data_IF_687430086575
#
_entry.id   IF_687430086575
#
_cell.length_a   1.000
_cell.length_b   1.000
_cell.length_c   1.000
_cell.angle_alpha   90.00
_cell.angle_beta   90.00
_cell.angle_gamma   90.00
#
_symmetry.space_group_name_H-M   'P 1'
#
loop_
_entity.id
_entity.type
_entity.pdbx_description
1 polymer ?
#
# COMPACT_ATOMS: atom_id res chain seq x y z
N UNK A 1 -28.81 20.65 26.77
CA UNK A 1 -28.61 19.13 26.03
C UNK A 1 -26.82 18.83 26.01
N UNK A 2 -26.36 18.67 27.03
CA UNK A 2 -24.81 17.78 26.31
C UNK A 2 -25.04 16.67 25.56
N UNK A 3 -24.15 16.14 25.21
CA UNK A 3 -24.22 14.76 25.46
C UNK A 3 -23.98 14.02 23.77
N UNK A 4 -22.86 13.48 23.66
CA UNK A 4 -22.40 12.60 22.45
C UNK A 4 -22.59 12.98 21.00
N UNK A 5 -21.90 13.68 20.13
CA UNK A 5 -21.90 12.93 18.92
C UNK A 5 -20.05 12.76 18.24
N UNK A 6 -19.71 12.03 19.45
CA UNK A 6 -18.30 11.32 19.04
C UNK A 6 -18.19 10.21 18.94
N UNK A 7 -18.91 9.13 18.61
CA UNK A 7 -19.37 7.73 18.74
C UNK A 7 -19.48 7.61 16.85
N UNK A 8 -19.55 7.92 16.15
CA UNK A 8 -19.95 7.37 14.85
C UNK A 8 -18.78 7.12 14.45
N UNK A 9 -17.30 8.25 14.57
CA UNK A 9 -16.14 7.67 13.78
C UNK A 9 -14.91 6.16 14.89
N UNK A 10 -15.87 5.07 15.02
CA UNK A 10 -14.89 4.48 15.61
C UNK A 10 -12.75 4.26 15.01
N UNK A 11 -12.57 5.36 15.57
CA UNK A 11 -11.52 5.74 15.21
C UNK A 11 -10.46 6.73 16.24
N UNK A 12 -11.13 6.86 17.27
CA UNK A 12 -10.49 7.68 18.54
C UNK A 12 -9.72 6.99 19.58
N UNK A 13 -9.43 5.47 19.13
CA UNK A 13 -8.00 5.22 20.32
C UNK A 13 -6.98 3.62 19.16
N UNK A 14 -6.33 3.99 18.56
CA UNK A 14 -5.32 4.01 19.42
C UNK A 14 -3.70 4.70 19.25
N UNK A 15 -4.37 6.43 18.97
CA UNK A 15 -3.23 7.44 19.60
C UNK A 15 -2.68 7.58 20.65
N UNK A 16 -2.49 6.95 21.68
CA UNK A 16 -2.24 6.71 23.05
C UNK A 16 -1.18 5.54 23.20
N UNK A 17 -0.83 4.87 22.10
CA UNK A 17 -0.04 3.69 21.81
C UNK A 17 1.54 4.44 21.31
N UNK A 18 0.99 5.99 20.65
CA UNK A 18 2.38 7.07 20.49
C UNK A 18 2.87 7.44 21.40
N UNK A 19 2.62 7.80 22.35
CA UNK A 19 3.08 8.82 23.46
C UNK A 19 3.87 8.05 24.76
N UNK A 20 4.07 6.70 24.66
CA UNK A 20 5.09 6.37 25.55
C UNK A 20 5.96 5.31 24.95
N UNK A 21 7.49 6.12 24.65
CA UNK A 21 8.66 5.79 24.95
C UNK A 21 9.63 6.72 25.43
N UNK A 22 10.07 6.18 27.32
CA UNK A 22 11.43 6.81 27.47
C UNK A 22 12.66 6.47 26.64
N UNK A 23 13.46 7.63 26.89
CA UNK A 23 15.16 7.41 26.94
C UNK A 23 15.47 8.59 26.07
N UNK A 24 15.55 9.62 27.06
CA UNK A 24 16.98 10.17 26.04
C UNK A 24 18.37 8.94 26.00
N UNK A 25 18.74 9.53 24.88
CA UNK A 25 20.15 10.26 25.18
C UNK A 25 20.85 9.76 23.51
N UNK A 26 21.23 11.17 23.10
CA UNK A 26 22.77 10.92 21.96
C UNK A 26 22.51 10.83 20.55
N UNK A 27 22.03 11.03 19.78
CA UNK A 27 22.93 10.90 18.23
C UNK A 27 22.55 12.09 17.69
N UNK A 28 23.81 12.53 17.13
CA UNK A 28 24.00 13.94 16.44
C UNK A 28 23.68 13.69 14.93
N UNK A 29 22.91 14.06 14.73
CA UNK A 29 22.63 14.33 12.84
C UNK A 29 23.62 14.95 11.89
N UNK A 30 23.91 14.16 11.20
CA UNK A 30 24.39 14.42 9.92
C UNK A 30 23.04 15.07 8.86
N UNK A 31 23.62 16.66 8.50
CA UNK A 31 22.59 17.76 7.77
C UNK A 31 23.31 16.65 6.18
N UNK A 32 22.12 16.11 5.55
CA UNK A 32 22.61 16.07 4.13
C UNK A 32 20.98 17.66 3.85
N UNK A 33 21.16 17.88 2.77
CA UNK A 33 20.81 19.19 2.31
C UNK A 33 19.93 18.59 1.43
N UNK A 34 18.81 18.90 1.95
CA UNK A 34 17.39 18.67 1.24
C UNK A 34 16.79 19.75 1.46
N UNK A 35 16.31 20.72 0.95
CA UNK A 35 15.72 21.99 0.88
C UNK A 35 14.09 21.97 1.19
N UNK A 36 13.19 21.98 2.16
CA UNK A 36 12.47 22.20 2.08
C UNK A 36 11.71 23.40 2.74
N UNK A 37 10.87 24.53 2.02
CA UNK A 37 10.71 25.11 2.58
C UNK A 37 10.27 25.57 3.85
N UNK A 38 10.89 24.96 4.92
CA UNK A 38 9.94 25.30 6.50
C UNK A 38 11.25 25.41 7.15
N UNK A 39 11.92 26.08 7.01
CA UNK A 39 12.73 26.95 8.33
C UNK A 39 13.12 27.85 7.58
N UNK A 40 12.20 29.03 8.04
CA UNK A 40 13.11 31.05 8.03
C UNK A 40 12.39 31.22 9.51
N UNK A 41 12.70 31.07 10.51
CA UNK A 41 12.61 31.47 11.87
C UNK A 41 13.90 31.98 12.44
N UNK A 42 15.10 32.27 11.63
CA UNK A 42 16.26 33.51 11.36
C UNK A 42 16.83 33.87 10.84
N UNK A 43 15.70 34.84 10.50
CA UNK A 43 15.66 36.52 10.31
C UNK A 43 15.07 37.32 11.49
N UNK A 44 15.39 37.91 12.36
CA UNK A 44 14.96 39.32 12.41
C UNK A 44 14.37 39.63 11.40
N UNK A 45 12.81 40.37 12.00
CA UNK A 45 12.51 41.60 11.09
C UNK A 45 12.70 42.68 10.94
N UNK A 46 13.77 42.77 9.91
CA UNK A 46 14.63 43.99 9.43
C UNK A 46 13.33 45.02 8.83
N UNK A 47 13.21 45.64 9.47
CA UNK A 47 12.14 47.12 9.59
C UNK A 47 12.05 47.38 7.76
N UNK A 48 11.41 46.74 7.25
CA UNK A 48 11.05 47.06 5.89
C UNK A 48 10.10 47.46 5.22
N UNK A 49 9.36 48.01 6.37
CA UNK A 49 7.99 48.82 5.90
C UNK A 49 8.22 50.86 6.13
N UNK A 50 9.85 51.04 6.40
CA UNK A 50 10.07 52.11 5.61
C UNK A 50 11.45 52.22 4.49
N UNK A 51 11.16 51.09 3.80
CA UNK A 51 11.85 51.25 2.86
C UNK A 51 11.32 51.86 1.70
N UNK A 52 11.92 53.02 1.28
CA UNK A 52 10.97 53.89 -0.27
C UNK A 52 10.95 52.74 -1.39
N UNK A 53 11.54 51.56 -1.29
CA UNK A 53 11.55 51.33 -2.66
C UNK A 53 10.62 49.69 -2.72
N UNK A 54 10.60 49.43 -1.68
CA UNK A 54 10.04 48.09 -0.98
C UNK A 54 8.29 48.50 -0.90
N UNK A 55 8.09 49.65 -0.30
CA UNK A 55 6.58 50.57 -0.52
C UNK A 55 6.40 50.87 -2.14
N UNK A 56 6.97 50.90 -2.87
CA UNK A 56 6.26 51.64 -4.37
C UNK A 56 6.49 49.99 -5.16
N UNK A 57 6.95 48.82 -4.95
CA UNK A 57 6.82 47.83 -5.27
C UNK A 57 5.65 47.06 -4.54
N UNK A 58 5.62 47.41 -3.76
CA UNK A 58 4.43 47.17 -2.51
C UNK A 58 3.57 47.55 -3.58
N UNK A 59 2.80 48.85 -3.21
CA UNK A 59 1.73 49.07 -4.01
C UNK A 59 1.62 48.95 -5.45
N UNK A 60 2.57 49.32 -6.15
CA UNK A 60 2.67 48.43 -7.84
C UNK A 60 2.21 47.05 -7.56
N UNK A 61 2.52 46.23 -6.62
CA UNK A 61 1.53 44.72 -6.29
C UNK A 61 0.37 44.73 -6.20
N UNK A 62 -0.13 45.83 -5.23
CA UNK A 62 -1.55 45.89 -4.80
C UNK A 62 -2.31 46.47 -6.08
N UNK A 63 -1.82 47.39 -6.54
CA UNK A 63 -2.67 48.45 -7.56
C UNK A 63 -2.80 47.10 -8.56
N UNK A 64 -1.50 46.13 -9.32
CA UNK A 64 -1.99 44.85 -9.85
C UNK A 64 -2.99 43.97 -9.73
N UNK A 65 -2.77 43.90 -8.59
CA UNK A 65 -3.65 42.79 -7.74
C UNK A 65 -5.29 43.68 -7.71
N UNK A 66 -5.54 44.11 -7.09
CA UNK A 66 -6.50 44.94 -7.31
C UNK A 66 -7.28 45.09 -8.84
N UNK A 67 -6.82 45.43 -9.44
CA UNK A 67 -6.97 45.52 -10.98
C UNK A 67 -7.58 44.20 -11.82
N UNK A 68 -6.87 43.25 -11.30
CA UNK A 68 -7.23 41.75 -11.11
C UNK A 68 -8.26 41.41 -10.77
N UNK A 69 -8.68 42.10 -9.30
CA UNK A 69 -9.80 41.34 -8.52
C UNK A 69 -11.03 41.83 -9.54
N UNK A 70 -10.75 43.07 -10.07
CA UNK A 70 -12.14 44.03 -10.66
C UNK A 70 -12.06 43.36 -11.68
N UNK A 71 -11.41 42.64 -12.33
CA UNK A 71 -11.62 42.04 -13.62
C UNK A 71 -11.85 40.48 -13.42
N UNK A 72 -11.79 40.14 -12.30
CA UNK A 72 -12.29 39.15 -12.06
C UNK A 72 -13.88 39.21 -11.73
N UNK A 73 -14.36 39.90 -10.87
CA UNK A 73 -15.66 40.44 -10.91
C UNK A 73 -16.26 40.67 -11.81
N UNK A 74 -15.85 41.61 -12.72
CA UNK A 74 -16.75 41.99 -13.74
C UNK A 74 -16.97 40.69 -14.66
N UNK A 75 -15.84 40.03 -14.84
CA UNK A 75 -16.01 38.57 -15.58
C UNK A 75 -16.88 37.80 -14.86
N UNK A 76 -17.13 37.87 -13.92
CA UNK A 76 -18.09 36.80 -12.54
C UNK A 76 -19.79 37.24 -12.71
N UNK A 77 -19.87 38.80 -13.09
CA UNK A 77 -20.83 39.32 -12.89
C UNK A 77 -21.61 39.16 -14.58
N UNK A 78 -21.00 39.36 -15.44
CA UNK A 78 -21.38 39.39 -16.71
C UNK A 78 -21.48 38.14 -16.60
N UNK A 79 -20.77 37.10 -16.74
CA UNK A 79 -21.70 35.99 -16.63
C UNK A 79 -22.54 35.04 -16.01
N UNK A 80 -23.29 35.79 -14.49
CA UNK A 80 -24.18 35.64 -13.75
C UNK A 80 -25.40 35.86 -14.86
N UNK A 81 -25.23 37.52 -15.47
CA UNK A 81 -26.35 38.14 -15.94
C UNK A 81 -26.74 37.48 -17.37
N UNK A 82 -25.69 36.87 -18.04
CA UNK A 82 -26.28 36.04 -19.19
C UNK A 82 -26.84 34.65 -18.92
N UNK A 83 -26.71 33.69 -17.71
CA UNK A 83 -26.78 33.03 -16.92
C UNK A 83 -28.36 33.02 -16.91
N UNK A 84 -28.75 34.42 -16.07
CA UNK A 84 -29.89 34.79 -15.76
C UNK A 84 -31.05 35.28 -17.01
N UNK A 85 -30.28 36.09 -17.92
CA UNK A 85 -30.96 36.13 -19.21
C UNK A 85 -31.73 35.07 -19.96
N UNK A 86 -30.40 34.26 -19.87
CA UNK A 86 -31.27 32.55 -20.64
C UNK A 86 -32.46 32.03 -20.14
N UNK A 87 -32.05 32.11 -18.61
CA UNK A 87 -32.89 31.42 -17.88
C UNK A 87 -34.18 31.56 -17.77
N UNK A 88 -34.48 33.58 -17.85
CA UNK A 88 -35.42 34.06 -18.15
C UNK A 88 -36.15 34.00 -19.86
N UNK A 89 -35.73 33.76 -20.33
CA UNK A 89 -36.37 33.35 -21.99
C UNK A 89 -36.59 32.04 -21.67
N UNK A 90 -35.64 30.70 -21.59
CA UNK A 90 -36.49 29.72 -21.26
C UNK A 90 -37.43 29.48 -20.38
N UNK A 91 -37.96 30.66 -19.01
CA UNK A 91 -39.07 30.74 -18.06
C UNK A 91 -40.28 31.27 -19.26
N UNK A 92 -39.62 32.24 -19.83
CA UNK A 92 -41.20 32.75 -20.76
C UNK A 92 -41.64 31.80 -21.73
N UNK A 93 -40.34 31.15 -22.25
CA UNK A 93 -41.07 30.05 -23.69
C UNK A 93 -42.13 28.93 -22.57
N UNK A 94 -41.51 28.30 -21.73
CA UNK A 94 -41.99 28.08 -20.74
C UNK A 94 -43.74 28.00 -20.67
N UNK A 95 -43.93 29.44 -20.26
CA UNK A 95 -44.93 30.16 -19.99
C UNK A 95 -46.08 30.36 -21.25
N UNK A 96 -45.28 30.62 -22.08
CA UNK A 96 -46.14 30.73 -23.53
C UNK A 96 -46.63 29.46 -24.09
N UNK A 97 -45.38 28.19 -23.89
CA UNK A 97 -46.21 26.87 -24.18
C UNK A 97 -46.77 26.40 -23.31
N UNK A 98 -47.44 26.58 -21.80
CA UNK A 98 -48.35 26.22 -21.08
C UNK A 98 -49.40 26.98 -21.78
N UNK A 99 -49.53 28.41 -21.73
CA UNK A 99 -50.26 29.29 -22.13
C UNK A 99 -50.94 28.72 -23.14
N UNK A 100 -50.61 28.31 -24.64
CA UNK A 100 -51.31 27.43 -25.51
C UNK A 100 -51.54 26.30 -25.76
N UNK A 101 -51.13 25.45 -24.51
CA UNK A 101 -51.52 24.07 -23.85
C UNK A 101 -53.06 24.10 -23.07
N UNK A 102 -52.90 25.28 -22.63
CA UNK A 102 -54.07 25.26 -21.88
C UNK A 102 -55.50 26.00 -22.66
N UNK A 103 -55.08 26.79 -24.36
CA UNK A 103 -56.19 27.13 -24.70
C UNK A 103 -56.34 25.86 -25.74
N UNK A 104 -55.64 24.86 -26.12
CA UNK A 104 -55.83 24.02 -27.10
C UNK A 104 -56.74 23.43 -26.02
N UNK A 105 -56.27 22.96 -24.52
CA UNK A 105 -57.00 21.50 -23.87
C UNK A 105 -58.62 22.69 -23.98
N UNK A 106 -58.72 23.78 -23.39
CA UNK A 106 -59.79 24.26 -23.36
C UNK A 106 -60.59 24.40 -24.58
N UNK A 107 -60.11 24.40 -26.01
CA UNK A 107 -60.93 24.10 -26.92
C UNK A 107 -61.36 22.58 -27.61
N UNK A 108 -60.37 21.60 -27.19
CA UNK A 108 -60.70 20.03 -26.86
C UNK A 108 -61.65 20.15 -26.30
N UNK A 109 -62.25 20.86 -24.95
CA UNK A 109 -62.88 20.51 -24.26
C UNK A 109 -64.67 21.09 -24.37
N UNK A 110 -64.53 21.84 -24.96
CA UNK A 110 -66.02 22.69 -25.69
C UNK A 110 -66.32 21.97 -27.15
N UNK A 111 -65.53 21.23 -28.23
CA UNK A 111 -65.82 20.20 -29.10
C UNK A 111 -66.26 18.78 -28.54
N UNK A 112 -65.80 18.50 -27.26
CA UNK A 112 -66.06 16.45 -27.06
C UNK A 112 -66.54 17.37 -25.17
N UNK A 113 -67.20 16.98 -24.76
CA UNK A 113 -67.79 17.22 -23.69
C UNK A 113 -67.58 16.56 -22.17
N UNK A 114 -67.14 15.17 -23.09
CA UNK A 114 -66.78 14.01 -21.98
C UNK A 114 -66.10 13.16 -21.52
N UNK A 115 -65.04 14.48 -21.79
CA UNK A 115 -63.53 13.76 -20.74
C UNK A 115 -63.33 14.68 -19.38
N UNK A 116 -63.81 14.28 -18.36
CA UNK A 116 -62.85 14.72 -16.90
C UNK A 116 -61.67 14.69 -16.78
N UNK A 117 -61.41 15.63 -16.02
CA UNK A 117 -59.83 15.95 -15.51
C UNK A 117 -59.33 15.20 -14.85
N UNK A 118 -59.87 13.87 -14.39
CA UNK A 118 -59.44 12.90 -13.37
C UNK A 118 -58.02 11.92 -13.76
N UNK A 119 -58.13 12.07 -15.51
CA UNK A 119 -56.82 11.36 -16.08
C UNK A 119 -55.97 11.73 -16.28
N UNK A 120 -55.60 12.97 -16.29
CA UNK A 120 -54.71 13.75 -16.10
C UNK A 120 -53.82 13.48 -14.81
N UNK A 121 -52.64 12.23 -14.60
CA UNK A 121 -51.96 12.00 -13.27
C UNK A 121 -51.32 13.15 -13.12
N UNK A 122 -51.48 13.88 -12.46
CA UNK A 122 -50.09 15.05 -11.65
C UNK A 122 -49.11 14.20 -11.46
N UNK A 123 -47.63 14.57 -12.17
CA UNK A 123 -46.55 14.32 -12.57
C UNK A 123 -45.92 14.14 -10.69
N UNK A 124 -46.22 13.21 -10.08
CA UNK A 124 -45.63 12.87 -8.84
C UNK A 124 -43.82 12.59 -9.27
N UNK A 125 -42.79 14.08 -9.21
CA UNK A 125 -41.83 13.62 -10.42
C UNK A 125 -40.82 14.58 -9.23
N UNK A 126 -41.44 15.18 -8.13
CA UNK A 126 -40.00 15.83 -7.27
C UNK A 126 -40.13 14.83 -5.75
N UNK A 127 -40.75 14.39 -5.55
CA UNK A 127 -40.50 13.04 -4.25
C UNK A 127 -39.26 11.76 -4.83
N UNK A 128 -40.04 11.65 -6.14
CA UNK A 128 -39.48 10.21 -6.38
C UNK A 128 -37.59 9.61 -6.72
N UNK A 129 -37.03 10.78 -6.98
CA UNK A 129 -35.58 10.66 -7.30
C UNK A 129 -35.06 10.43 -6.58
N UNK A 130 -35.25 11.44 -5.11
CA UNK A 130 -34.04 11.75 -4.35
C UNK A 130 -34.12 10.89 -3.17
N UNK A 131 -35.93 10.62 -2.96
CA UNK A 131 -36.28 9.52 -1.77
C UNK A 131 -35.78 8.31 -2.15
N UNK A 132 -35.52 7.29 -3.83
CA UNK A 132 -34.94 6.64 -4.24
C UNK A 132 -33.80 6.15 -3.76
N UNK A 133 -33.21 7.70 -3.82
CA UNK A 133 -31.21 7.55 -3.79
C UNK A 133 -31.42 7.30 -2.43
N UNK A 134 -31.62 8.25 -1.45
CA UNK A 134 -31.90 8.03 0.13
C UNK A 134 -31.70 6.40 0.55
N UNK A 135 -33.01 5.99 0.15
CA UNK A 135 -33.13 4.43 0.14
C UNK A 135 -32.38 3.30 -0.09
N UNK A 136 -31.66 3.66 -1.32
CA UNK A 136 -30.69 3.09 -1.91
C UNK A 136 -29.65 3.27 -0.98
N UNK A 137 -28.70 4.53 -0.58
CA UNK A 137 -28.07 4.88 0.04
C UNK A 137 -28.14 4.26 1.22
N UNK A 138 -29.09 4.50 1.86
CA UNK A 138 -29.25 3.73 3.77
C UNK A 138 -29.63 2.50 3.50
N UNK A 139 -30.00 1.57 2.55
CA UNK A 139 -30.06 0.07 1.88
C UNK A 139 -28.59 -0.33 1.87
N UNK A 140 -27.31 0.37 0.99
CA UNK A 140 -26.30 0.30 0.66
C UNK A 140 -25.71 0.15 2.16
N UNK A 141 -25.66 1.58 2.68
CA UNK A 141 -24.98 1.30 4.40
C UNK A 141 -24.75 0.09 5.12
N UNK A 142 -26.70 -0.14 5.17
CA UNK A 142 -26.65 -1.17 6.66
C UNK A 142 -26.39 -3.22 5.34
N UNK A 143 -26.35 -2.90 4.53
CA UNK A 143 -25.39 -4.14 3.72
C UNK A 143 -23.47 -3.55 3.72
N UNK A 144 -23.80 -3.02 3.55
CA UNK A 144 -21.67 -2.87 3.87
C UNK A 144 -21.67 -2.38 5.39
N UNK A 145 -21.97 -2.13 6.48
CA UNK A 145 -21.77 -1.95 7.79
C UNK A 145 -22.33 -3.54 8.78
N UNK A 146 -22.92 -4.31 8.26
CA UNK A 146 -22.64 -6.06 8.10
C UNK A 146 -21.54 -6.71 7.64
N UNK A 147 -21.26 -6.39 6.48
CA UNK A 147 -20.05 -6.85 5.31
C UNK A 147 -18.27 -6.99 5.84
N UNK A 148 -18.72 -5.32 6.31
CA UNK A 148 -17.31 -5.07 7.33
C UNK A 148 -16.62 -5.66 8.19
N UNK A 149 -17.38 -6.17 8.79
CA UNK A 149 -16.83 -7.12 9.97
C UNK A 149 -16.42 -8.17 9.52
N UNK A 150 -17.41 -9.08 8.70
CA UNK A 150 -16.96 -10.10 8.04
C UNK A 150 -15.72 -10.45 7.47
N UNK A 151 -15.67 -9.23 6.72
CA UNK A 151 -14.14 -8.94 5.44
C UNK A 151 -13.35 -8.86 6.39
N UNK A 152 -13.48 -8.12 7.59
CA UNK A 152 -12.08 -7.88 8.41
C UNK A 152 -11.61 -8.99 9.02
N UNK A 153 -12.30 -9.66 9.52
CA UNK A 153 -12.42 -11.00 10.46
C UNK A 153 -11.34 -11.91 9.61
N UNK A 154 -12.37 -12.68 8.38
CA UNK A 154 -11.74 -13.76 7.74
C UNK A 154 -10.77 -13.01 6.39
N UNK A 155 -10.20 -11.91 6.40
CA UNK A 155 -8.73 -11.62 5.90
C UNK A 155 -8.08 -11.13 6.64
N UNK A 156 -8.24 -10.76 7.98
CA UNK A 156 -7.57 -11.03 9.16
C UNK A 156 -6.59 -12.44 9.49
N UNK A 157 -7.42 -13.81 9.59
CA UNK A 157 -7.07 -15.17 9.91
C UNK A 157 -6.70 -15.37 8.62
N UNK A 158 -6.81 -15.55 7.18
CA UNK A 158 -6.55 -15.68 6.32
C UNK A 158 -4.81 -15.19 5.79
N UNK A 159 -4.90 -13.98 6.39
CA UNK A 159 -3.52 -12.81 5.73
C UNK A 159 -2.41 -14.12 7.21
N UNK A 160 -2.69 -14.03 8.46
CA UNK A 160 -1.98 -14.39 9.22
C UNK A 160 -1.36 -15.43 9.11
N UNK A 161 -2.76 -16.67 8.31
CA UNK A 161 -2.16 -18.35 7.94
C UNK A 161 -1.27 -18.12 6.42
N UNK A 162 -1.32 -16.86 6.14
CA UNK A 162 -0.96 -17.12 4.58
C UNK A 162 0.73 -16.11 4.28
N UNK A 163 0.78 -15.71 6.04
CA UNK A 163 2.16 -14.56 6.16
C UNK A 163 2.98 -16.34 7.20
N UNK A 164 2.42 -16.70 8.01
CA UNK A 164 3.51 -18.23 8.57
C UNK A 164 3.42 -19.21 7.42
N UNK A 165 2.53 -19.33 6.05
CA UNK A 165 2.87 -20.41 5.26
C UNK A 165 4.01 -19.98 4.25
N UNK A 166 3.75 -18.34 3.84
CA UNK A 166 4.91 -18.09 2.98
C UNK A 166 6.32 -17.96 3.61
N UNK A 167 6.44 -17.53 4.78
CA UNK A 167 7.70 -17.12 6.02
C UNK A 167 8.15 -18.80 5.94
N UNK A 168 7.27 -19.83 6.67
CA UNK A 168 8.29 -21.25 5.94
C UNK A 168 8.50 -21.90 5.19
N UNK A 169 7.59 -21.54 3.82
CA UNK A 169 8.51 -21.73 2.66
C UNK A 169 9.52 -21.01 2.31
N UNK A 170 9.53 -19.81 2.46
CA UNK A 170 10.70 -19.07 2.07
C UNK A 170 12.46 -19.68 2.86
N UNK A 171 11.96 -19.80 4.17
CA UNK A 171 13.07 -20.58 5.38
C UNK A 171 13.17 -21.99 4.34
N UNK A 172 12.43 -22.72 3.88
CA UNK A 172 12.81 -24.35 2.79
C UNK A 172 13.79 -24.03 2.05
N UNK A 173 13.43 -22.88 0.86
CA UNK A 173 13.80 -22.15 -0.08
C UNK A 173 15.32 -22.31 -0.05
N UNK A 174 15.68 -21.45 1.41
CA UNK A 174 16.54 -20.66 1.47
C UNK A 174 17.29 -21.57 2.06
N UNK A 175 16.60 -22.42 3.13
CA UNK A 175 17.88 -23.59 3.73
C UNK A 175 18.63 -24.45 2.13
N UNK A 176 17.77 -24.74 1.54
CA UNK A 176 17.82 -25.30 -0.07
C UNK A 176 18.82 -25.34 -0.58
N UNK A 177 18.80 -24.06 -0.86
CA UNK A 177 20.07 -23.02 -1.51
C UNK A 177 21.27 -22.92 -1.22
N UNK A 178 21.20 -22.82 0.66
CA UNK A 178 22.46 -23.10 1.37
C UNK A 178 22.64 -24.60 1.11
N UNK A 179 22.15 -25.35 1.26
CA UNK A 179 23.00 -26.93 0.78
C UNK A 179 23.49 -27.22 -0.42
N UNK A 180 22.74 -26.32 -1.34
CA UNK A 180 23.54 -26.67 -2.68
C UNK A 180 24.66 -25.88 -2.87
N UNK A 181 25.11 -24.59 -2.66
CA UNK A 181 25.81 -23.99 -2.44
C UNK A 181 27.22 -24.32 -1.31
N UNK A 182 26.80 -24.82 -0.33
CA UNK A 182 27.34 -25.10 0.59
C UNK A 182 28.14 -26.48 0.49
N UNK A 183 27.55 -27.48 0.13
CA UNK A 183 27.70 -29.34 -0.73
C UNK A 183 28.98 -28.75 -1.59
N UNK A 184 28.63 -27.58 -3.09
CA UNK A 184 29.05 -27.32 -3.99
C UNK A 184 30.49 -26.69 -3.69
N UNK A 185 30.66 -26.03 -2.38
CA UNK A 185 32.18 -25.74 -2.07
C UNK A 185 32.59 -26.83 -1.20
N UNK A 186 32.43 -27.53 -0.63
CA UNK A 186 32.58 -28.39 0.27
C UNK A 186 32.77 -29.78 0.29
N UNK A 187 32.51 -30.80 -1.22
CA UNK A 187 32.69 -31.53 -1.66
C UNK A 187 34.22 -30.62 -2.26
N UNK A 188 34.23 -29.74 -3.34
CA UNK A 188 35.43 -29.68 -3.93
C UNK A 188 36.59 -29.39 -3.04
N UNK A 189 36.40 -28.63 -1.69
CA UNK A 189 37.47 -29.03 -0.94
C UNK A 189 37.92 -30.27 -0.24
N UNK A 190 36.97 -31.02 -0.30
CA UNK A 190 36.97 -32.59 0.21
C UNK A 190 37.62 -32.66 -0.78
N UNK A 191 37.73 -32.72 -2.41
CA UNK A 191 38.81 -33.41 -3.12
C UNK A 191 40.21 -32.34 -2.92
N UNK A 192 40.14 -31.56 -2.79
CA UNK A 192 41.45 -30.47 -2.37
C UNK A 192 42.20 -31.18 -1.03
N UNK A 193 41.41 -30.87 -0.16
CA UNK A 193 42.09 -31.98 0.99
C UNK A 193 42.49 -33.29 0.87
N UNK A 194 42.13 -34.18 0.17
CA UNK A 194 42.26 -35.54 0.15
C UNK A 194 43.96 -35.58 -1.26
N UNK A 195 43.74 -34.44 -1.49
CA UNK A 195 44.77 -34.71 -2.81
C UNK A 195 46.21 -33.78 -2.23
N UNK A 196 45.51 -32.96 -0.99
CA UNK A 196 47.16 -32.27 -0.22
C UNK A 196 47.67 -33.42 0.50
N UNK A 197 46.85 -34.66 1.27
CA UNK A 197 47.22 -35.39 1.43
C UNK A 197 48.09 -36.67 0.92
N UNK A 198 47.73 -36.64 -0.11
CA UNK A 198 48.11 -37.96 -0.92
C UNK A 198 49.00 -37.44 -1.76
N UNK A 199 49.57 -36.17 -1.40
CA UNK A 199 50.97 -35.85 -2.22
C UNK A 199 52.30 -36.80 -2.52
N UNK A 200 52.37 -37.56 -2.28
CA UNK A 200 53.48 -39.09 -1.89
C UNK A 200 52.95 -39.94 -3.10
N UNK A 201 51.06 -40.40 -3.61
CA UNK A 201 50.87 -41.02 -4.23
C UNK A 201 50.01 -40.51 -4.95
N UNK A 202 49.47 -41.34 -6.35
CA UNK A 202 48.39 -40.62 -7.24
C UNK A 202 47.33 -41.47 -6.79
N UNK A 203 46.03 -40.71 -6.75
CA UNK A 203 45.24 -41.41 -6.06
C UNK A 203 44.06 -40.69 -6.58
N UNK A 204 42.82 -41.80 -7.66
CA UNK A 204 41.93 -41.61 -8.09
C UNK A 204 40.61 -41.00 -7.35
N UNK A 205 40.77 -39.84 -7.58
CA UNK A 205 39.54 -39.03 -7.17
C UNK A 205 38.17 -39.28 -7.91
N UNK A 206 36.77 -39.70 -7.29
CA UNK A 206 35.35 -39.97 -7.63
C UNK A 206 35.07 -38.17 -8.52
N UNK A 207 34.53 -38.45 -9.75
CA UNK A 207 33.63 -37.17 -10.05
C UNK A 207 33.12 -36.32 -9.19
N UNK A 208 32.84 -35.04 -8.97
CA UNK A 208 32.30 -33.81 -7.90
C UNK A 208 30.93 -34.82 -8.23
N UNK A 209 29.91 -34.94 -9.39
CA UNK A 209 28.52 -35.90 -9.42
C UNK A 209 28.54 -36.86 -8.88
N UNK A 210 29.48 -37.94 -8.81
CA UNK A 210 29.19 -39.23 -7.90
C UNK A 210 29.24 -38.86 -6.37
N UNK A 211 30.15 -37.60 -5.63
CA UNK A 211 30.44 -37.51 -4.15
C UNK A 211 28.50 -36.70 -3.97
N UNK A 212 28.01 -36.05 -5.08
CA UNK A 212 27.30 -35.18 -4.91
C UNK A 212 25.69 -36.23 -4.57
N UNK A 213 25.81 -37.48 -5.52
CA UNK A 213 24.70 -38.50 -5.04
C UNK A 213 25.46 -38.72 -3.66
N UNK A 214 26.25 -39.08 -3.42
CA UNK A 214 26.45 -39.95 -1.68
C UNK A 214 26.12 -39.12 -0.83
N UNK A 215 26.49 -37.78 -1.18
CA UNK A 215 25.81 -36.67 -0.33
C UNK A 215 24.34 -36.38 -0.15
N UNK A 216 23.38 -37.16 -0.99
CA UNK A 216 22.10 -36.55 -1.40
C UNK A 216 20.95 -37.05 0.08
N UNK A 217 20.42 -35.97 0.69
CA UNK A 217 19.48 -35.94 2.19
C UNK A 217 20.50 -35.20 3.34
N UNK A 218 21.89 -34.83 3.00
CA UNK A 218 22.42 -34.48 4.35
C UNK A 218 21.25 -33.76 5.04
N UNK A 219 21.36 -33.50 5.74
CA UNK A 219 20.63 -32.25 6.66
C UNK A 219 21.31 -30.85 6.83
N UNK A 220 20.63 -29.62 6.91
CA UNK A 220 21.18 -28.44 6.82
C UNK A 220 22.69 -27.92 7.99
N UNK A 221 22.36 -28.74 9.32
CA UNK A 221 23.13 -28.68 10.36
C UNK A 221 24.24 -29.63 9.95
N UNK A 222 24.13 -30.72 9.39
CA UNK A 222 25.26 -31.08 8.52
C UNK A 222 26.25 -30.72 7.68
N UNK A 223 25.94 -29.62 6.80
CA UNK A 223 26.88 -28.99 6.17
C UNK A 223 27.41 -28.42 6.39
N UNK A 224 28.73 -28.82 7.55
CA UNK A 224 29.94 -28.47 7.76
C UNK A 224 31.14 -29.37 7.10
N UNK A 225 31.87 -28.67 6.58
CA UNK A 225 33.65 -29.95 5.95
C UNK A 225 33.16 -30.55 6.76
N UNK A 226 33.72 -31.37 8.02
CA UNK A 226 33.44 -32.80 8.63
C UNK A 226 32.05 -33.24 8.83
N UNK A 227 30.67 -32.80 8.80
CA UNK A 227 29.71 -33.19 8.30
C UNK A 227 29.10 -34.11 6.70
N UNK A 228 30.18 -32.91 5.54
CA UNK A 228 30.14 -33.46 4.82
C UNK A 228 30.69 -34.85 4.65
N UNK A 229 32.38 -34.70 4.91
CA UNK A 229 33.07 -35.95 5.23
C UNK A 229 32.94 -37.32 5.73
N UNK A 230 31.81 -37.03 7.00
CA UNK A 230 30.83 -38.13 7.48
C UNK A 230 29.81 -39.22 6.35
N UNK A 231 29.16 -37.86 6.09
CA UNK A 231 28.10 -38.22 4.42
C UNK A 231 28.69 -39.16 3.82
N UNK A 232 29.75 -38.21 3.02
CA UNK A 232 30.70 -39.03 2.17
C UNK A 232 31.06 -40.21 2.98
N UNK A 233 31.81 -40.57 3.86
CA UNK A 233 32.08 -41.79 4.37
C UNK A 233 30.85 -43.08 4.44
N UNK A 234 29.72 -42.66 5.27
CA UNK A 234 28.36 -43.08 5.25
C UNK A 234 27.91 -43.83 3.67
N UNK A 235 27.97 -43.07 3.10
CA UNK A 235 27.69 -43.04 1.60
C UNK A 235 28.79 -44.04 0.78
N UNK A 236 29.99 -44.22 1.06
CA UNK A 236 30.77 -45.15 0.64
C UNK A 236 30.99 -46.27 1.34
N UNK A 237 30.40 -47.07 2.08
CA UNK A 237 30.35 -47.93 2.91
C UNK A 237 29.90 -49.31 2.08
N UNK A 238 31.05 -49.99 1.93
CA UNK A 238 30.79 -51.39 1.20
C UNK A 238 31.25 -51.21 -0.36
N UNK A 239 31.19 -49.82 -1.39
CA UNK A 239 31.20 -49.99 -2.82
C UNK A 239 32.39 -49.55 -3.36
N UNK A 240 33.57 -48.55 -2.46
CA UNK A 240 34.41 -48.01 -2.91
C UNK A 240 35.90 -49.07 -2.39
N UNK A 241 35.39 -49.41 -0.85
CA UNK A 241 36.82 -49.94 -0.71
C UNK A 241 37.42 -50.77 -0.89
N UNK A 242 36.83 -51.63 -2.12
CA UNK A 242 38.30 -52.45 -3.12
C UNK A 242 38.53 -51.93 -4.16
N UNK A 243 37.21 -50.86 -4.57
CA UNK A 243 37.70 -50.38 -5.84
C UNK A 243 38.79 -49.03 -6.21
N UNK A 244 38.57 -48.69 -7.18
CA UNK A 244 39.71 -47.56 -7.65
C UNK A 244 39.89 -46.85 -7.16
N UNK A 245 38.98 -46.25 -6.13
CA UNK A 245 38.48 -45.51 -5.38
C UNK A 245 39.12 -45.46 -3.64
N UNK A 246 39.78 -46.36 -3.59
CA UNK A 246 40.16 -47.36 -2.11
C UNK A 246 40.93 -46.05 -1.52
N UNK A 247 41.88 -45.65 -2.01
CA UNK A 247 42.82 -45.04 -1.28
C UNK A 247 41.98 -43.32 -0.82
N UNK A 248 40.96 -42.81 -1.56
CA UNK A 248 39.99 -41.67 -1.24
C UNK A 248 39.12 -41.96 0.01
N UNK A 249 38.53 -43.44 0.12
CA UNK A 249 37.85 -43.97 0.48
C UNK A 249 38.68 -43.91 2.46
N UNK A 250 39.59 -44.31 2.06
CA UNK A 250 40.57 -44.39 3.67
C UNK A 250 40.74 -43.17 3.84
N UNK A 251 41.21 -42.34 3.31
CA UNK A 251 41.33 -40.86 3.64
C UNK A 251 40.15 -40.37 4.23
N UNK A 252 38.94 -40.27 3.37
CA UNK A 252 37.61 -39.93 3.97
C UNK A 252 37.20 -40.15 5.12
N UNK A 253 37.25 -41.83 5.52
CA UNK A 253 37.09 -42.32 6.84
C UNK A 253 38.17 -42.17 7.50
N UNK A 254 38.94 -41.56 7.59
CA UNK A 254 40.41 -41.21 8.60
C UNK A 254 39.84 -39.85 8.98
N UNK A 255 39.82 -39.19 8.34
CA UNK A 255 39.32 -37.49 8.48
C UNK A 255 37.47 -37.54 9.25
N UNK A 256 36.77 -38.55 9.23
CA UNK A 256 35.99 -39.04 9.41
C UNK A 256 35.60 -39.10 11.26
N UNK A 257 36.28 -40.44 10.96
CA UNK A 257 36.73 -40.74 12.55
C UNK A 257 37.54 -40.60 13.50
N UNK A 258 38.21 -39.83 13.18
CA UNK A 258 39.79 -38.75 13.56
C UNK A 258 39.57 -37.33 13.62
N UNK A 259 38.57 -36.77 13.73
CA UNK A 259 38.45 -35.41 12.88
C UNK A 259 39.34 -34.00 14.01
N UNK A 260 39.77 -34.61 15.10
CA UNK A 260 40.82 -34.40 16.01
C UNK A 260 42.38 -33.83 15.30
N UNK A 261 42.52 -34.68 14.56
CA UNK A 261 43.60 -35.14 14.11
C UNK A 261 44.02 -34.14 12.67
N UNK A 262 43.04 -33.75 11.83
CA UNK A 262 42.89 -33.10 10.85
C UNK A 262 42.67 -32.07 10.98
N UNK A 263 41.23 -31.47 11.36
CA UNK A 263 40.40 -30.56 11.21
C UNK A 263 41.19 -29.18 11.62
N UNK A 264 41.98 -29.27 12.75
CA UNK A 264 43.01 -28.15 12.89
C UNK A 264 43.59 -27.68 12.02
N UNK A 265 43.84 -28.40 10.60
CA UNK A 265 45.11 -28.01 9.55
C UNK A 265 43.72 -27.57 8.53
N UNK A 266 42.73 -27.71 8.67
CA UNK A 266 41.75 -26.91 7.75
C UNK A 266 40.88 -26.01 8.18
N UNK A 267 40.40 -25.56 9.00
CA UNK A 267 39.98 -24.60 9.77
C UNK A 267 39.26 -23.68 8.58
N UNK A 268 40.10 -23.00 7.79
CA UNK A 268 40.37 -21.76 6.81
C UNK A 268 38.77 -22.67 5.61
N UNK A 269 39.06 -23.93 4.74
CA UNK A 269 38.06 -24.94 4.65
C UNK A 269 37.02 -24.72 5.35
N UNK A 270 37.16 -25.20 6.22
CA UNK A 270 35.70 -25.32 7.12
C UNK A 270 34.92 -24.13 7.54
N UNK A 271 35.98 -23.16 7.35
CA UNK A 271 34.64 -21.88 7.88
C UNK A 271 34.37 -21.40 6.24
N UNK A 272 35.51 -21.59 4.99
CA UNK A 272 34.71 -21.45 3.78
C UNK A 272 33.23 -21.85 3.71
N UNK A 273 33.17 -23.02 3.89
CA UNK A 273 32.34 -24.27 3.63
C UNK A 273 30.66 -23.45 4.77
N UNK A 274 31.01 -23.28 5.68
CA UNK A 274 30.03 -22.50 6.50
C UNK A 274 29.45 -21.10 6.19
N UNK A 275 30.33 -20.19 5.42
CA UNK A 275 30.22 -18.91 5.14
C UNK A 275 29.83 -19.53 4.09
N UNK A 276 30.05 -20.44 2.79
CA UNK A 276 28.97 -20.53 1.27
C UNK A 276 27.80 -21.05 1.85
N UNK A 277 27.42 -21.78 2.81
CA UNK A 277 25.73 -21.91 2.84
C UNK A 277 25.48 -21.16 3.58
N UNK A 278 25.68 -20.35 4.42
CA UNK A 278 25.20 -18.68 5.19
C UNK A 278 24.92 -17.80 4.39
N UNK A 279 25.73 -17.69 3.49
CA UNK A 279 25.95 -16.24 2.76
C UNK A 279 24.63 -16.50 1.12
N UNK A 280 24.58 -17.92 1.22
CA UNK A 280 23.48 -18.52 0.07
C UNK A 280 21.78 -18.29 0.79
N UNK A 281 21.55 -18.36 1.86
CA UNK A 281 20.63 -18.29 2.65
C UNK A 281 19.96 -16.63 2.73
N UNK A 282 21.15 -16.08 3.35
CA UNK A 282 21.26 -14.60 3.67
C UNK A 282 20.65 -14.06 1.94
N UNK A 283 21.16 -14.38 0.66
CA UNK A 283 20.49 -14.19 -0.43
C UNK A 283 19.86 -14.47 -0.86
N UNK A 284 19.14 -15.23 -0.43
CA UNK A 284 17.10 -15.81 -0.71
C UNK A 284 16.66 -14.76 0.21
N UNK A 285 17.17 -14.68 1.98
CA UNK A 285 16.27 -14.28 2.44
C UNK A 285 16.14 -12.39 2.11
N UNK A 286 17.55 -12.30 1.56
CA UNK A 286 17.25 -10.17 1.08
C UNK A 286 16.59 -10.22 0.04
N UNK A 287 16.61 -11.41 -1.55
CA UNK A 287 16.09 -10.73 -2.56
C UNK A 287 14.27 -11.36 -2.15
N UNK A 288 14.18 -11.59 -0.88
CA UNK A 288 12.67 -12.11 -0.61
C UNK A 288 11.97 -10.91 -0.10
N UNK A 289 13.19 -10.16 1.09
CA UNK A 289 12.69 -9.17 1.64
C UNK A 289 12.44 -8.07 0.69
N UNK A 290 13.62 -7.50 -0.37
CA UNK A 290 13.18 -6.72 -0.91
C UNK A 290 11.80 -6.68 -2.22
N UNK A 291 11.74 -8.24 -2.24
CA UNK A 291 10.45 -8.06 -2.89
C UNK A 291 8.98 -7.73 -2.03
N UNK A 292 9.20 -8.10 -0.84
CA UNK A 292 8.09 -7.82 0.22
C UNK A 292 8.00 -5.98 0.14
N UNK A 293 9.34 -5.68 0.72
CA UNK A 293 9.46 -4.35 0.70
C UNK A 293 8.27 -3.74 -0.21
N UNK A 294 9.10 -3.88 -1.56
CA UNK A 294 8.04 -3.33 -3.08
C UNK A 294 6.76 -3.39 -2.75
N UNK A 295 6.37 -4.70 -2.56
CA UNK A 295 4.47 -4.63 -2.08
C UNK A 295 3.90 -4.19 -1.51
N UNK A 296 4.69 -3.63 -0.20
CA UNK A 296 4.12 -3.40 0.95
C UNK A 296 3.94 -2.09 0.62
N UNK A 297 4.95 -0.93 -0.19
CA UNK A 297 4.84 -0.15 -0.43
C UNK A 297 3.94 0.14 -1.63
N UNK A 298 3.41 -0.39 -2.48
CA UNK A 298 2.47 -0.45 -3.49
C UNK A 298 1.15 -0.54 -2.86
N UNK A 299 0.86 -1.62 -1.73
CA UNK A 299 -0.05 -1.81 -1.38
C UNK A 299 -0.37 -0.28 -0.01
N UNK A 300 0.69 0.07 0.15
CA UNK A 300 0.28 1.57 1.26
C UNK A 300 0.12 2.68 0.58
N UNK A 301 0.55 2.82 -0.97
CA UNK A 301 -0.01 3.56 -1.61
C UNK A 301 -1.19 3.58 -2.31
N UNK A 302 -1.71 2.25 -2.76
CA UNK A 302 -2.95 2.14 -3.15
C UNK A 302 -3.91 2.44 -1.76
N UNK A 303 -3.86 1.93 -0.67
CA UNK A 303 -4.51 2.22 0.69
C UNK A 303 -4.93 4.08 0.77
N UNK A 304 -3.43 4.56 0.46
CA UNK A 304 -3.56 5.81 0.49
C UNK A 304 -4.77 6.43 -0.34
N UNK A 305 -4.20 6.24 -1.81
CA UNK A 305 -5.03 6.49 -2.56
C UNK A 305 -6.74 6.74 -2.72
N UNK A 306 -7.36 5.07 -1.73
CA UNK A 306 -8.70 4.88 -1.51
C UNK A 306 -8.63 5.72 -0.72
N UNK A 307 -8.11 6.44 0.09
CA UNK A 307 -8.74 7.20 1.47
C UNK A 307 -8.81 8.78 0.97
N UNK A 308 -8.03 9.14 0.21
CA UNK A 308 -7.96 10.28 -0.25
C UNK A 308 -9.57 10.40 -1.18
N UNK A 309 -9.81 9.50 -2.25
CA UNK A 309 -11.30 9.44 -3.00
C UNK A 309 -12.32 9.56 -2.64
N UNK A 310 -12.59 8.25 -1.08
CA UNK A 310 -13.08 8.62 0.10
C UNK A 310 -13.25 9.80 0.64
N UNK A 311 -12.19 10.22 1.12
CA UNK A 311 -12.69 12.17 1.67
C UNK A 311 -12.98 12.63 0.72
N UNK A 312 -12.39 13.00 -0.57
CA UNK A 312 -13.10 13.55 -1.70
C UNK A 312 -14.40 13.69 -2.08
N UNK A 313 -15.07 12.19 -1.52
CA UNK A 313 -16.85 12.39 -1.97
C UNK A 313 -17.41 12.58 -0.59
N UNK A 314 -16.72 12.47 0.46
CA UNK A 314 -17.15 12.87 1.78
C UNK A 314 -17.75 14.61 1.50
N UNK A 315 -17.07 15.55 1.12
CA UNK A 315 -16.59 16.57 1.27
C UNK A 315 -17.47 17.40 0.00
N UNK A 316 -17.85 16.61 -1.22
CA UNK A 316 -18.75 16.35 -1.98
C UNK A 316 -20.09 16.44 -1.43
N UNK A 317 -20.25 15.28 -0.67
CA UNK A 317 -21.71 15.20 0.14
C UNK A 317 -22.10 16.18 0.73
N UNK A 318 -20.82 16.43 2.18
CA UNK A 318 -21.22 17.49 2.73
C UNK A 318 -21.53 18.42 2.19
N UNK A 319 -21.47 19.24 1.01
CA UNK A 319 -21.53 20.45 0.44
C UNK A 319 -22.83 20.33 -0.13
N UNK A 320 -23.38 19.37 -0.42
CA UNK A 320 -24.82 18.81 -1.45
C UNK A 320 -25.82 19.14 -0.86
N UNK A 321 -25.22 17.87 0.80
CA UNK A 321 -26.20 18.53 1.93
C UNK A 321 -26.37 19.60 2.36
N UNK A 322 -25.53 20.47 2.52
CA UNK A 322 -25.79 22.25 2.76
C UNK A 322 -26.40 22.59 2.26
N UNK A 323 -26.16 22.42 0.89
CA UNK A 323 -26.56 23.37 -0.19
C UNK A 323 -28.03 23.10 -0.06
N UNK A 324 -28.64 21.59 -0.10
CA UNK A 324 -29.92 20.87 -0.26
C UNK A 324 -30.56 21.85 1.18
N UNK A 325 -30.13 21.47 2.05
CA UNK A 325 -30.88 22.36 3.54
C UNK A 325 -31.19 23.52 3.73
N UNK A 326 -30.10 24.66 2.73
CA UNK A 326 -30.33 26.14 2.58
C UNK A 326 -31.21 26.20 1.49
N UNK A 327 -31.41 25.57 0.21
CA UNK A 327 -33.01 25.63 -0.33
C UNK A 327 -34.09 25.25 0.43
N UNK A 328 -34.09 24.52 1.30
CA UNK A 328 -35.26 23.81 2.14
C UNK A 328 -35.49 25.26 3.23
N UNK A 329 -34.54 25.73 3.89
CA UNK A 329 -35.00 27.11 4.60
C UNK A 329 -35.68 28.22 4.04
N UNK A 330 -34.93 28.69 2.76
CA UNK A 330 -35.21 29.38 1.89
C UNK A 330 -36.97 28.98 1.24
N UNK A 331 -37.20 28.22 0.94
CA UNK A 331 -38.66 27.74 0.72
C UNK A 331 -39.66 27.96 1.34
N UNK A 332 -39.41 27.52 2.88
CA UNK A 332 -40.05 27.56 4.00
C UNK A 332 -40.20 29.10 4.33
N UNK A 333 -39.49 30.02 3.98
CA UNK A 333 -39.45 31.44 4.28
C UNK A 333 -40.85 32.50 3.33
N UNK A 334 -40.34 31.59 1.91
CA UNK A 334 -41.13 32.40 0.73
C UNK A 334 -42.58 31.78 0.76
N UNK A 335 -43.05 30.34 1.40
CA UNK A 335 -44.39 30.45 2.21
C UNK A 335 -44.59 30.82 3.00
N UNK A 336 -43.86 31.09 3.97
CA UNK A 336 -45.30 32.09 4.97
C UNK A 336 -45.31 33.74 4.47
N UNK A 337 -44.18 34.00 3.69
CA UNK A 337 -44.52 35.38 2.91
C UNK A 337 -45.94 35.39 2.05
N UNK A 338 -46.09 34.51 1.61
CA UNK A 338 -47.51 34.21 0.58
C UNK A 338 -48.66 33.72 1.37
N UNK A 339 -48.52 33.49 2.40
CA UNK A 339 -49.68 33.26 3.40
C UNK A 339 -50.31 34.43 4.51
N UNK A 340 -49.84 35.36 4.63
CA UNK A 340 -49.83 36.74 4.91
C UNK A 340 -50.42 37.77 3.29
#
# INVERSE_FOLDING_TARGET
>A
MKVHYINILLFSLPLNILEHNPWNHYMKPHTYTNRSLCECELYELANYDNDPQMKEVMENFIKQTQQRFHEYDERLQSKRKQYKDKCDKEIQKIILKDKLEKQMAQQLTTLDPNITTEDIPTCICEKSLADKTEKFCLNCGKTMGGVAPGWGLVSGLGYAGWSHYAATTLVKIATDAGIAEGLKVGLTKVTEIVTQLSSSTEVAIPTIDVLTNLTTGISADNVTLLGIFKTINIGMKGEFDTDTYALFSTWVQNIATTPKSYMGRYLTEAEEVTKAFADAQTRVLTQAGNVTSNLTTGITVSIIAIVVIVLVMLIIYLILRYRRKKKMKKKLQYIKLLKE
#
